data_IF_647502382094
#
_entry.id   IF_647502382094
#
_cell.length_a   1.000
_cell.length_b   1.000
_cell.length_c   1.000
_cell.angle_alpha   90.00
_cell.angle_beta   90.00
_cell.angle_gamma   90.00
#
_symmetry.space_group_name_H-M   'P 1'
#
loop_
_entity.id
_entity.type
_entity.pdbx_description
1 polymer ?
#
# COMPACT_ATOMS: atom_id res chain seq x y z
N UNK A 1 20.27 -4.30 5.41
CA UNK A 1 20.83 -2.81 4.84
C UNK A 1 19.38 -2.32 6.24
N UNK A 2 20.10 -1.19 7.85
CA UNK A 2 19.84 -0.47 8.33
C UNK A 2 18.39 -0.06 7.81
N UNK A 3 17.43 0.93 8.81
CA UNK A 3 16.30 1.46 8.15
C UNK A 3 16.65 2.85 8.63
N UNK A 4 17.57 3.14 9.21
CA UNK A 4 18.16 4.57 8.99
C UNK A 4 18.85 5.12 7.51
N UNK A 5 19.85 4.04 7.21
CA UNK A 5 20.84 4.10 6.11
C UNK A 5 19.26 3.62 5.04
N UNK A 6 18.12 2.84 4.81
CA UNK A 6 17.53 2.82 3.67
C UNK A 6 16.45 4.23 3.88
N UNK A 7 16.51 4.87 4.88
CA UNK A 7 15.78 6.35 5.02
C UNK A 7 16.35 7.42 4.58
N UNK A 8 17.45 7.29 4.90
CA UNK A 8 18.52 8.66 4.61
C UNK A 8 18.43 8.50 2.30
N UNK A 9 18.93 6.87 2.01
CA UNK A 9 19.66 6.14 1.03
C UNK A 9 18.12 6.72 -0.47
N UNK A 10 17.11 6.23 0.13
CA UNK A 10 15.42 6.59 -0.28
C UNK A 10 15.21 7.89 -0.94
N UNK A 11 14.93 8.47 0.17
CA UNK A 11 14.07 9.38 0.97
C UNK A 11 14.94 10.59 1.68
N UNK A 12 16.42 10.43 1.88
CA UNK A 12 17.26 11.77 2.36
C UNK A 12 16.94 12.63 3.54
N UNK A 13 16.37 11.64 4.66
CA UNK A 13 15.87 12.00 5.77
C UNK A 13 16.94 10.96 6.49
N UNK A 14 17.15 12.37 8.05
CA UNK A 14 18.13 11.37 9.08
C UNK A 14 17.42 11.04 9.74
N UNK A 15 16.61 11.28 10.20
CA UNK A 15 15.70 10.84 11.26
C UNK A 15 14.29 10.49 10.95
N UNK A 16 13.45 9.57 11.59
CA UNK A 16 12.31 9.35 11.70
C UNK A 16 11.37 10.29 12.70
N UNK A 17 10.24 10.45 12.52
CA UNK A 17 9.13 11.37 12.98
C UNK A 17 8.72 10.40 14.00
N UNK A 18 7.89 11.05 15.18
CA UNK A 18 7.13 9.74 16.34
C UNK A 18 6.66 8.90 15.54
N UNK A 19 6.48 7.81 15.97
CA UNK A 19 5.89 6.59 15.54
C UNK A 19 6.23 5.82 14.29
N UNK A 20 6.90 6.77 13.54
CA UNK A 20 7.51 5.56 12.72
C UNK A 20 8.04 4.68 12.23
N UNK A 21 9.04 5.08 13.24
CA UNK A 21 10.31 3.95 13.98
C UNK A 21 9.99 2.54 14.06
N UNK A 22 8.26 2.41 14.80
CA UNK A 22 7.59 1.74 15.44
C UNK A 22 7.05 0.69 14.57
N UNK A 23 6.17 1.36 13.88
CA UNK A 23 5.20 1.15 12.67
C UNK A 23 6.06 0.10 11.99
N UNK A 24 6.91 0.95 11.39
CA UNK A 24 8.19 0.28 10.27
C UNK A 24 8.68 -1.49 10.85
N UNK A 25 9.18 -1.23 12.12
CA UNK A 25 10.27 -2.64 12.91
C UNK A 25 8.54 -3.34 12.79
N UNK A 26 7.47 -3.11 12.85
CA UNK A 26 6.35 -4.17 13.17
C UNK A 26 6.12 -4.84 11.87
N UNK A 27 6.30 -3.92 10.80
CA UNK A 27 6.26 -4.47 9.18
C UNK A 27 7.02 -5.64 8.99
N UNK A 28 8.39 -5.07 9.14
CA UNK A 28 9.37 -6.13 8.73
C UNK A 28 9.89 -7.05 9.42
N UNK A 29 8.91 -7.03 11.03
CA UNK A 29 8.85 -8.33 11.55
C UNK A 29 7.46 -9.42 11.13
N UNK A 30 7.16 -8.43 9.86
CA UNK A 30 6.00 -9.95 9.26
C UNK A 30 4.83 -9.44 10.09
N UNK A 31 4.68 -8.77 10.95
CA UNK A 31 3.16 -8.30 11.57
C UNK A 31 2.18 -7.47 11.13
N UNK A 32 1.13 -7.56 11.33
CA UNK A 32 -0.41 -6.51 10.93
C UNK A 32 0.06 -5.31 11.52
N UNK A 33 -0.29 -4.31 11.51
CA UNK A 33 -0.28 -2.99 12.01
C UNK A 33 -1.52 -2.06 11.64
N UNK A 34 -1.52 -1.44 12.27
CA UNK A 34 -2.79 -0.09 12.32
C UNK A 34 -1.89 1.10 12.96
N UNK A 35 -1.76 1.96 11.69
CA UNK A 35 -1.48 2.92 11.87
C UNK A 35 -2.23 4.16 12.25
N UNK A 36 -2.51 4.98 13.48
CA UNK A 36 -3.22 6.29 13.48
C UNK A 36 -2.52 7.36 13.24
N UNK A 37 -2.10 8.11 12.46
CA UNK A 37 -0.90 9.40 12.33
C UNK A 37 -1.76 10.40 11.68
N UNK A 38 -1.97 11.67 11.96
CA UNK A 38 -2.38 12.80 11.33
C UNK A 38 -2.09 13.30 9.72
N UNK A 39 -2.86 13.57 9.11
CA UNK A 39 -2.38 14.15 7.91
C UNK A 39 -1.06 14.81 8.12
N UNK A 40 -0.36 14.25 7.17
CA UNK A 40 0.99 14.88 6.84
C UNK A 40 2.32 14.94 8.15
N UNK A 41 1.60 13.39 8.66
CA UNK A 41 2.58 12.30 9.80
C UNK A 41 3.72 11.40 8.88
N UNK A 42 3.17 11.46 7.69
CA UNK A 42 4.53 10.89 7.61
C UNK A 42 3.67 9.31 7.12
N UNK A 43 2.68 8.90 6.94
CA UNK A 43 2.06 7.67 6.46
C UNK A 43 3.24 6.81 5.76
N UNK A 44 2.87 7.86 4.57
CA UNK A 44 3.11 7.45 2.93
C UNK A 44 4.86 6.25 3.74
N UNK A 45 5.37 6.89 4.14
CA UNK A 45 6.83 6.70 4.60
C UNK A 45 6.80 5.00 5.16
N UNK A 46 5.86 5.32 5.84
CA UNK A 46 5.52 3.78 7.06
C UNK A 46 5.59 2.47 6.42
N UNK A 47 4.98 2.51 4.81
CA UNK A 47 4.84 1.49 4.28
C UNK A 47 5.39 1.47 3.08
N UNK A 48 5.98 2.68 2.35
CA UNK A 48 7.10 2.54 1.20
C UNK A 48 8.94 2.24 2.10
N UNK A 49 9.34 2.49 3.08
CA UNK A 49 10.18 2.12 3.29
C UNK A 49 10.59 0.76 3.59
N UNK A 50 9.74 0.25 4.34
CA UNK A 50 9.06 -1.50 4.43
C UNK A 50 9.16 -2.08 2.86
N UNK A 51 8.47 -1.67 2.03
CA UNK A 51 8.18 -2.07 1.01
C UNK A 51 9.83 -2.28 0.27
N UNK A 52 11.00 -1.18 0.55
CA UNK A 52 12.01 -1.11 -0.43
C UNK A 52 12.84 -1.99 0.40
N UNK A 53 12.93 -2.54 2.01
CA UNK A 53 13.88 -3.31 2.34
C UNK A 53 13.45 -4.89 2.30
N UNK A 54 12.27 -4.82 2.04
CA UNK A 54 11.61 -6.20 1.84
C UNK A 54 11.52 -7.10 0.09
N UNK A 55 12.01 -7.83 -0.24
CA UNK A 55 11.98 -8.92 -1.19
C UNK A 55 10.14 -8.66 -1.55
N UNK A 56 9.98 -8.57 -3.13
CA UNK A 56 8.93 -8.98 -3.49
C UNK A 56 8.47 -7.49 -4.18
N UNK A 57 7.16 -6.89 -4.60
CA UNK A 57 6.19 -6.62 -4.79
C UNK A 57 5.27 -5.89 -3.34
N UNK A 58 4.90 -4.72 -3.21
CA UNK A 58 4.31 -4.17 -2.29
C UNK A 58 3.03 -3.63 -2.98
N UNK A 59 1.60 -4.00 -2.77
CA UNK A 59 0.43 -3.49 -2.94
C UNK A 59 0.01 -2.72 -2.28
N UNK A 60 0.03 -1.34 -2.49
CA UNK A 60 -0.76 0.13 -1.71
C UNK A 60 -2.22 0.10 -2.14
N UNK A 61 -3.50 0.04 -1.45
CA UNK A 61 -4.58 0.05 -1.49
C UNK A 61 -5.44 1.75 -1.01
N UNK A 62 -5.44 2.29 -2.10
CA UNK A 62 -5.73 3.76 -1.57
C UNK A 62 -6.99 4.11 -2.78
N UNK A 63 -8.08 4.78 -2.22
CA UNK A 63 -9.46 5.25 -2.77
C UNK A 63 -8.76 6.79 -3.65
N UNK A 64 -7.63 7.06 -3.38
CA UNK A 64 -7.43 8.57 -3.80
C UNK A 64 -6.99 8.29 -5.27
N UNK A 65 -7.24 8.22 -6.19
CA UNK A 65 -6.87 8.02 -7.77
C UNK A 65 -5.67 9.66 -7.86
N UNK A 66 -6.16 10.83 -7.76
CA UNK A 66 -5.77 12.17 -7.88
C UNK A 66 -4.37 12.10 -7.32
N UNK A 67 -4.03 11.19 -5.76
CA UNK A 67 -2.97 11.51 -5.60
C UNK A 67 -1.77 10.22 -5.88
N UNK A 68 -2.69 9.06 -6.38
CA UNK A 68 -1.59 7.85 -6.83
C UNK A 68 -0.53 8.18 -7.91
N UNK A 69 -0.81 9.19 -8.60
CA UNK A 69 0.13 9.75 -9.57
C UNK A 69 1.29 10.42 -9.59
N UNK A 70 1.04 11.03 -8.06
CA UNK A 70 1.87 11.97 -7.71
C UNK A 70 3.10 11.34 -6.75
N UNK A 71 2.11 10.06 -5.79
CA UNK A 71 3.38 9.24 -5.23
C UNK A 71 3.73 8.28 -5.72
N UNK A 72 3.91 7.97 -6.99
CA UNK A 72 4.09 7.17 -7.68
C UNK A 72 5.37 7.60 -8.61
N UNK A 73 5.07 8.96 -8.82
CA UNK A 73 6.10 9.93 -9.59
C UNK A 73 7.11 10.50 -8.41
N UNK A 74 6.78 10.63 -7.30
CA UNK A 74 8.12 11.29 -6.65
C UNK A 74 8.99 9.67 -6.02
N UNK A 75 8.55 8.36 -6.21
CA UNK A 75 8.92 7.03 -5.89
C UNK A 75 10.01 6.78 -7.26
N UNK A 76 9.73 7.00 -8.33
CA UNK A 76 10.35 6.98 -9.59
C UNK A 76 11.65 7.99 -9.71
N UNK A 77 11.08 9.34 -9.36
CA UNK A 77 12.36 10.54 -9.32
C UNK A 77 13.50 9.72 -8.58
N UNK A 78 13.39 9.33 -7.35
CA UNK A 78 14.26 8.65 -6.22
C UNK A 78 14.16 7.23 -6.50
N UNK A 79 14.53 6.91 -7.80
CA UNK A 79 14.74 5.66 -8.68
C UNK A 79 14.19 4.18 -8.03
N UNK A 80 12.72 4.37 -7.61
CA UNK A 80 11.72 3.21 -7.03
C UNK A 80 11.32 3.22 -8.00
N UNK A 81 10.98 1.79 -8.87
CA UNK A 81 10.28 1.46 -10.17
C UNK A 81 9.02 1.16 -9.31
N UNK A 82 7.84 2.09 -9.67
CA UNK A 82 6.76 1.79 -9.04
C UNK A 82 5.33 2.34 -9.83
N UNK A 83 4.19 1.97 -10.09
CA UNK A 83 2.85 2.27 -11.30
C UNK A 83 1.73 2.54 -10.26
N UNK A 84 0.87 2.75 -10.67
CA UNK A 84 -0.44 2.55 -10.14
C UNK A 84 -1.25 1.72 -11.09
N UNK A 85 -2.54 1.67 -10.63
CA UNK A 85 -3.75 1.30 -11.81
C UNK A 85 -5.26 1.54 -10.90
N UNK A 86 -5.68 2.23 -11.79
CA UNK A 86 -7.25 2.63 -11.76
C UNK A 86 -7.67 2.82 -12.60
N UNK A 87 -8.61 3.58 -12.46
CA UNK A 87 -9.61 3.70 -13.89
C UNK A 87 -9.23 4.89 -14.80
N UNK A 88 -8.04 6.03 -14.17
CA UNK A 88 -8.03 6.84 -15.29
C UNK A 88 -6.78 6.41 -16.49
N UNK A 89 -6.27 4.84 -16.44
CA UNK A 89 -5.70 4.47 -17.50
C UNK A 89 -6.80 4.46 -18.58
N UNK A 90 -5.74 4.71 -19.80
CA UNK A 90 -6.33 3.36 -21.43
C UNK A 90 -6.60 2.22 -20.72
N UNK A 91 -7.20 1.67 -22.23
CA UNK A 91 -7.26 0.36 -22.18
C UNK A 91 -5.41 -0.32 -22.67
N UNK A 92 -4.72 0.53 -22.90
CA UNK A 92 -2.68 0.21 -23.61
C UNK A 92 -2.53 0.19 -22.40
N UNK A 93 -2.21 1.21 -21.40
CA UNK A 93 -1.65 1.55 -20.22
C UNK A 93 -1.93 0.84 -19.61
N UNK A 94 -3.29 0.33 -19.40
CA UNK A 94 -2.76 -0.64 -18.17
C UNK A 94 -2.71 -2.02 -18.85
N UNK A 95 -2.85 -2.39 -20.08
CA UNK A 95 -2.13 -3.79 -20.21
C UNK A 95 -0.83 -3.40 -19.73
N UNK A 96 -0.02 -2.72 -20.49
CA UNK A 96 1.22 -2.33 -20.67
C UNK A 96 1.81 -2.44 -18.93
N UNK A 97 0.80 -1.92 -17.86
CA UNK A 97 1.59 -2.01 -16.70
C UNK A 97 0.95 -3.21 -16.09
N UNK A 98 0.27 -3.91 -16.07
CA UNK A 98 -0.30 -5.32 -16.13
C UNK A 98 0.87 -6.34 -16.24
N UNK A 99 1.45 -6.33 -17.86
CA UNK A 99 2.55 -6.96 -17.99
C UNK A 99 4.01 -6.84 -17.10
N UNK A 100 4.48 -5.53 -17.18
CA UNK A 100 5.54 -4.99 -16.40
C UNK A 100 5.07 -5.97 -14.70
N UNK A 101 4.19 -6.13 -14.19
CA UNK A 101 4.03 -6.15 -13.04
C UNK A 101 4.26 -7.66 -12.78
N UNK A 102 3.71 -9.01 -14.00
CA UNK A 102 3.42 -10.24 -14.69
C UNK A 102 5.16 -10.48 -14.23
N UNK A 103 5.80 -9.23 -14.84
CA UNK A 103 7.32 -9.65 -15.38
C UNK A 103 7.92 -9.61 -13.78
N UNK A 104 7.34 -8.80 -12.89
CA UNK A 104 8.16 -8.05 -11.49
C UNK A 104 9.36 -6.90 -11.36
N UNK A 105 8.43 -6.02 -12.61
CA UNK A 105 9.21 -4.89 -12.90
C UNK A 105 9.00 -4.32 -11.80
N UNK A 106 8.11 -3.93 -11.18
CA UNK A 106 8.00 -3.25 -10.24
C UNK A 106 8.24 -3.41 -8.31
N UNK A 107 8.43 -2.50 -7.50
CA UNK A 107 8.68 -2.55 -6.14
C UNK A 107 7.53 -2.40 -5.38
N UNK A 108 6.64 -1.21 -6.09
CA UNK A 108 5.36 -0.85 -5.31
C UNK A 108 4.78 -0.98 -6.61
N UNK A 109 3.45 -0.81 -6.37
CA UNK A 109 2.62 -0.92 -7.11
C UNK A 109 0.80 -0.59 -6.25
N UNK A 110 0.20 0.82 -6.82
CA UNK A 110 -0.61 1.80 -5.89
C UNK A 110 -2.27 0.78 -7.03
N UNK A 111 -3.11 0.71 -6.18
CA UNK A 111 -4.32 0.06 -6.56
C UNK A 111 -5.71 0.50 -6.02
N UNK A 112 -6.45 0.98 -7.04
CA UNK A 112 -7.56 1.27 -6.66
C UNK A 112 -8.60 0.10 -6.16
N UNK A 113 -9.32 0.66 -5.04
CA UNK A 113 -10.18 -0.48 -4.21
C UNK A 113 -10.97 -1.55 -5.56
N UNK A 114 -11.95 -0.80 -6.04
CA UNK A 114 -12.18 -1.32 -6.90
C UNK A 114 -11.60 -2.31 -8.32
N UNK A 115 -10.53 -2.33 -8.33
CA UNK A 115 -9.40 -3.23 -9.17
C UNK A 115 -9.14 -4.92 -8.43
N UNK A 116 -9.35 -5.11 -7.27
CA UNK A 116 -9.56 -6.26 -6.31
C UNK A 116 -10.21 -7.35 -6.59
N UNK A 117 -11.27 -6.81 -7.21
CA UNK A 117 -11.69 -7.70 -7.97
C UNK A 117 -11.80 -8.01 -9.44
N UNK A 118 -11.02 -7.35 -10.24
CA UNK A 118 -10.71 -7.39 -11.39
C UNK A 118 -9.80 -8.95 -11.80
N UNK A 119 -10.64 -9.98 -12.72
CA UNK A 119 -10.02 -11.37 -12.74
C UNK A 119 -7.84 -11.06 -12.89
N UNK A 120 -7.67 -10.51 -13.68
CA UNK A 120 -6.56 -10.29 -14.65
C UNK A 120 -5.66 -9.40 -13.46
N UNK A 121 -6.06 -9.02 -12.53
CA UNK A 121 -5.52 -8.56 -11.61
C UNK A 121 -4.94 -9.04 -10.48
N UNK A 122 -5.99 -10.34 -10.28
CA UNK A 122 -6.17 -11.22 -9.14
C UNK A 122 -5.28 -12.09 -9.68
N UNK A 123 -5.08 -12.58 -10.55
CA UNK A 123 -4.45 -13.92 -11.25
C UNK A 123 -3.14 -13.36 -10.98
N UNK A 124 -2.67 -12.32 -11.97
CA UNK A 124 -1.33 -11.53 -11.84
C UNK A 124 -0.58 -11.60 -10.18
N UNK A 125 -1.34 -11.39 -9.31
CA UNK A 125 -1.56 -11.01 -7.68
C UNK A 125 -0.92 -12.71 -7.24
N UNK A 126 -1.75 -13.59 -7.19
CA UNK A 126 -1.62 -14.63 -6.67
C UNK A 126 0.01 -15.47 -7.21
N UNK A 127 0.61 -15.18 -8.66
CA UNK A 127 1.49 -15.34 -8.96
C UNK A 127 3.03 -14.39 -8.20
N UNK A 128 2.60 -13.51 -7.72
CA UNK A 128 3.87 -12.42 -6.99
C UNK A 128 3.96 -12.79 -5.74
N UNK A 129 5.30 -12.60 -5.84
CA UNK A 129 5.93 -12.15 -4.10
C UNK A 129 5.58 -11.26 -3.67
N UNK A 130 4.53 -11.05 -2.83
CA UNK A 130 3.61 -10.04 -2.03
C UNK A 130 4.43 -9.51 -1.00
N UNK A 131 5.63 -8.47 -1.35
CA UNK A 131 6.11 -8.07 0.73
C UNK A 131 5.05 -7.63 1.41
N UNK A 132 4.08 -6.91 0.92
CA UNK A 132 3.21 -6.35 1.95
C UNK A 132 1.79 -5.68 1.37
N UNK A 133 0.74 -5.72 2.04
CA UNK A 133 -0.63 -4.62 1.80
C UNK A 133 -0.61 -3.76 2.37
N UNK A 134 -0.25 -2.38 1.95
CA UNK A 134 -0.85 -1.06 2.68
C UNK A 134 -2.03 -1.15 1.85
N UNK A 135 -2.87 -0.92 3.11
CA UNK A 135 -4.27 -0.09 3.39
C UNK A 135 -4.49 1.19 3.47
N UNK A 136 -4.17 2.17 2.76
CA UNK A 136 -4.17 3.75 3.04
C UNK A 136 -5.75 4.02 3.06
N UNK A 137 -6.16 4.92 3.70
CA UNK A 137 -7.44 5.32 4.54
C UNK A 137 -8.53 4.28 4.69
N UNK A 138 -8.20 3.60 6.17
CA UNK A 138 -8.43 2.65 6.20
C UNK A 138 -9.66 2.84 7.12
N UNK A 139 -10.26 3.76 7.40
CA UNK A 139 -11.53 4.44 8.26
C UNK A 139 -12.44 4.01 6.97
N UNK A 140 -12.12 4.17 5.36
CA UNK A 140 -13.39 3.69 4.89
C UNK A 140 -13.94 2.13 4.63
N UNK A 141 -13.41 1.51 5.17
CA UNK A 141 -13.61 0.12 5.44
C UNK A 141 -15.44 0.15 6.15
N UNK A 142 -15.37 1.09 7.31
CA UNK A 142 -16.56 1.23 8.31
C UNK A 142 -17.80 2.40 7.68
N UNK A 143 -18.74 1.42 7.29
CA UNK A 143 -20.03 2.01 7.14
C UNK A 143 -20.48 2.92 7.95
N UNK A 144 -19.94 3.01 9.39
CA UNK A 144 -20.08 4.06 10.48
C UNK A 144 -19.41 5.24 10.00
N UNK A 145 -18.29 5.10 9.52
CA UNK A 145 -17.34 6.09 9.41
C UNK A 145 -17.49 6.97 8.74
N UNK A 146 -17.05 8.41 9.01
CA UNK A 146 -17.37 9.75 7.85
C UNK A 146 -17.25 9.28 6.80
N UNK A 147 -16.17 8.64 6.00
CA UNK A 147 -15.87 8.28 4.47
C UNK A 147 -15.81 7.25 4.43
N UNK A 148 -17.42 6.17 4.45
CA UNK A 148 -17.29 4.59 3.50
C UNK A 148 -17.61 4.56 2.35
N UNK A 149 -16.30 3.94 1.98
CA UNK A 149 -16.37 3.27 0.27
C UNK A 149 -17.00 1.67 0.61
N UNK A 150 -17.81 1.37 -0.73
CA UNK A 150 -18.05 -0.39 -0.44
C UNK A 150 -16.86 -1.09 -0.73
N UNK A 151 -16.07 -0.72 -2.22
CA UNK A 151 -15.08 -1.31 -2.30
C UNK A 151 -14.08 -1.57 -1.36
N UNK A 152 -14.25 -1.22 -0.59
CA UNK A 152 -12.90 -1.67 1.01
C UNK A 152 -13.52 -2.89 1.13
N UNK A 153 -14.38 -3.01 0.96
CA UNK A 153 -15.12 -4.73 1.65
C UNK A 153 -14.28 -5.39 0.70
N UNK A 154 -13.70 -4.98 -0.92
CA UNK A 154 -13.16 -6.10 -1.33
C UNK A 154 -11.71 -6.36 -0.80
N UNK A 155 -11.31 -5.74 0.31
CA UNK A 155 -9.89 -6.07 0.70
C UNK A 155 -9.77 -7.21 1.21
N UNK A 156 -10.42 -7.45 2.38
CA UNK A 156 -10.41 -8.96 2.94
C UNK A 156 -10.26 -9.74 2.12
N UNK A 157 -11.74 -9.84 0.99
CA UNK A 157 -11.80 -10.64 -0.20
C UNK A 157 -10.63 -11.31 -0.97
N UNK A 158 -9.64 -10.10 -1.33
CA UNK A 158 -8.53 -10.39 -2.17
C UNK A 158 -7.68 -10.86 -1.17
N UNK A 159 -7.22 -10.20 0.00
CA UNK A 159 -6.20 -10.98 0.76
C UNK A 159 -6.48 -12.45 0.94
N UNK A 160 -7.96 -13.27 0.85
CA UNK A 160 -8.23 -14.33 1.30
C UNK A 160 -7.77 -15.66 -0.01
N UNK A 161 -7.59 -14.48 -1.37
CA UNK A 161 -7.49 -15.00 -2.64
C UNK A 161 -6.19 -15.42 -3.01
N UNK A 162 -5.13 -14.93 -1.76
CA UNK A 162 -3.83 -15.16 -2.48
C UNK A 162 -3.39 -16.28 -1.56
N UNK A 163 -2.24 -17.07 -2.27
CA UNK A 163 -1.58 -18.13 -1.56
C UNK A 163 -0.97 -18.14 -0.58
N UNK A 164 -0.49 -17.07 -0.47
CA UNK A 164 0.27 -17.05 1.19
C UNK A 164 -0.06 -15.37 1.15
N UNK A 165 -0.43 -15.57 3.11
CA UNK A 165 -0.67 -14.04 3.00
C UNK A 165 0.00 -13.12 3.66
N UNK A 166 0.34 -12.16 3.20
CA UNK A 166 1.65 -11.32 3.52
C UNK A 166 0.92 -10.37 4.60
N UNK A 167 2.01 -9.44 5.23
CA UNK A 167 1.77 -8.88 6.49
C UNK A 167 0.82 -7.55 5.97
N UNK A 168 -0.17 -7.24 6.29
CA UNK A 168 -1.13 -6.07 6.34
C UNK A 168 -1.23 -4.82 6.95
N UNK A 169 -0.80 -3.68 6.49
CA UNK A 169 -0.65 -2.41 7.40
C UNK A 169 -1.83 -1.73 6.91
N UNK A 170 -2.46 -1.61 8.02
CA UNK A 170 -3.51 -0.23 7.66
C UNK A 170 -3.16 1.10 7.96
N UNK A 171 -3.16 2.07 7.69
CA UNK A 171 -3.50 3.43 8.20
C UNK A 171 -4.56 4.47 8.14
N UNK A 172 -4.70 5.50 8.83
CA UNK A 172 -5.71 6.49 8.78
C UNK A 172 -5.35 7.99 9.91
N UNK A 173 -5.91 8.97 9.62
CA UNK A 173 -5.65 10.04 10.10
C UNK A 173 -6.78 9.93 11.26
N UNK A 174 -7.73 9.61 11.44
CA UNK A 174 -9.22 9.54 12.35
C UNK A 174 -9.36 7.63 12.34
N UNK A 175 -9.81 7.45 13.25
CA UNK A 175 -10.86 6.23 13.86
C UNK A 175 -11.26 6.63 15.13
N UNK A 176 -12.56 6.33 15.57
CA UNK A 176 -13.09 6.39 16.54
C UNK A 176 -13.26 4.32 17.06
N UNK A 177 -13.41 4.53 18.04
CA UNK A 177 -13.10 3.13 18.50
C UNK A 177 -13.92 2.28 17.95
N UNK A 178 -15.27 2.14 17.31
CA UNK A 178 -15.80 1.53 16.98
C UNK A 178 -15.18 1.05 15.49
N UNK A 179 -15.12 1.78 14.71
CA UNK A 179 -13.96 1.97 13.29
C UNK A 179 -12.72 1.28 13.32
N UNK A 180 -12.20 1.27 14.65
CA UNK A 180 -10.71 0.42 14.44
C UNK A 180 -11.49 -1.39 14.79
N UNK A 181 -12.07 -1.24 15.09
CA UNK A 181 -12.91 -2.84 15.57
C UNK A 181 -12.88 -3.29 14.32
N UNK A 182 -13.44 -2.66 13.38
CA UNK A 182 -13.96 -3.05 12.15
C UNK A 182 -12.89 -3.04 11.07
N UNK A 183 -11.64 -2.53 11.37
CA UNK A 183 -10.35 -2.50 10.38
C UNK A 183 -9.35 -3.56 10.81
N UNK A 184 -9.90 -4.15 12.06
CA UNK A 184 -9.09 -5.12 12.54
C UNK A 184 -9.63 -6.66 12.17
#
# INVERSE_FOLDING_TARGET
>A
MEKLEALKKHFGYTAFRSGQAQLIDQILAGRDVLGIMPTGGGKSLCYQLPALMKRGTAIVISPLISLMKDQVDGLVENGVASTYINSSLSGTELAARLEGLRRGEFKLVYVAPERLNAREFVEIARMLDISLIAVDEAHCISQWGHDFRPSYKEIPKFIQRLPVRPPVAAFTATATTFVKEEIK
#
